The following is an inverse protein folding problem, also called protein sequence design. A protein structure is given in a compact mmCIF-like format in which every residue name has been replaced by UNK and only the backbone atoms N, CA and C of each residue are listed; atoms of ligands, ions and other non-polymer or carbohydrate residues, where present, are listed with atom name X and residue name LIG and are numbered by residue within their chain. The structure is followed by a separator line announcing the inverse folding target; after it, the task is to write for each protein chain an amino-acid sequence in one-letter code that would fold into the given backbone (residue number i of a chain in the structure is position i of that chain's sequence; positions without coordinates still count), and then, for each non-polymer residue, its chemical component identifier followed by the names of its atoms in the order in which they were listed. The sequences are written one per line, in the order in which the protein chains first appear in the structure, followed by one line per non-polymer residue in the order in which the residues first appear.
data_IF_314839302441
#
_entry.id   IF_314839302441
#
_cell.length_a   1.000
_cell.length_b   1.000
_cell.length_c   1.000
_cell.angle_alpha   90.00
_cell.angle_beta   90.00
_cell.angle_gamma   90.00
#
_symmetry.space_group_name_H-M   'P 1'
#
loop_
_entity.id
_entity.type
_entity.pdbx_description
1 polymer ?
#
# COMPACT_ATOMS: atom_id res chain seq x y z
N UNK A 1 -7.66 0.88 13.53
CA UNK A 1 -7.24 1.88 12.73
C UNK A 1 -5.79 0.82 12.19
N UNK A 2 -5.76 1.62 10.70
CA UNK A 2 -3.83 1.15 10.30
C UNK A 2 -3.12 1.35 10.18
N UNK A 3 -2.33 0.13 10.77
CA UNK A 3 -0.86 0.55 11.31
C UNK A 3 -0.11 0.64 10.24
N UNK A 4 -0.16 -0.23 9.33
CA UNK A 4 1.15 -0.21 8.26
C UNK A 4 0.54 -0.51 6.72
N UNK A 5 1.04 0.14 5.85
CA UNK A 5 0.69 -0.97 4.60
C UNK A 5 1.77 -1.07 3.72
N UNK A 6 2.22 -1.79 3.20
CA UNK A 6 3.12 -2.92 2.45
C UNK A 6 3.15 -3.34 1.21
N UNK A 7 4.04 -3.24 -0.09
CA UNK A 7 4.05 -3.80 -1.39
C UNK A 7 5.42 -4.42 -1.82
N UNK A 8 4.91 -5.99 -1.32
CA UNK A 8 5.79 -6.44 -1.75
C UNK A 8 6.34 -7.36 -2.81
N UNK A 9 7.11 -8.36 -3.64
CA UNK A 9 7.18 -8.84 -4.72
C UNK A 9 7.24 -10.84 -4.28
N UNK A 10 6.91 -11.37 -5.41
CA UNK A 10 7.02 -12.79 -4.73
C UNK A 10 8.28 -13.40 -4.24
N UNK A 11 9.30 -12.74 -4.48
CA UNK A 11 10.87 -12.74 -3.58
C UNK A 11 11.05 -12.32 -2.43
N UNK A 12 9.84 -11.69 -1.55
CA UNK A 12 9.55 -11.31 -0.69
C UNK A 12 10.77 -10.32 -0.47
N UNK A 13 10.85 -9.07 -1.11
CA UNK A 13 11.67 -7.92 -1.66
C UNK A 13 10.20 -6.94 -1.39
N UNK A 14 10.53 -6.09 -0.48
CA UNK A 14 9.46 -4.57 -0.20
C UNK A 14 9.99 -3.61 -1.15
N UNK A 15 8.97 -3.13 -1.78
CA UNK A 15 8.23 -2.26 -3.18
C UNK A 15 8.61 -1.04 -2.32
N UNK A 16 7.60 -0.76 -1.30
CA UNK A 16 6.55 -0.02 -0.48
C UNK A 16 6.61 -0.09 0.58
N UNK A 17 6.89 0.97 1.73
CA UNK A 17 6.53 0.51 3.07
C UNK A 17 5.82 1.68 3.86
N UNK A 18 4.74 1.50 4.37
CA UNK A 18 4.31 3.04 5.32
C UNK A 18 4.12 2.50 6.54
N UNK A 19 4.49 3.00 7.58
CA UNK A 19 3.56 2.83 9.00
C UNK A 19 3.55 4.16 9.47
N UNK A 20 1.91 3.81 10.01
CA UNK A 20 1.62 5.05 10.45
C UNK A 20 1.43 4.91 12.56
N UNK A 21 2.04 3.77 12.80
CA UNK A 21 2.20 4.13 14.31
C UNK A 21 3.82 3.85 14.49
N UNK A 22 4.04 3.98 15.46
CA UNK A 22 5.42 4.03 16.04
C UNK A 22 5.77 2.40 16.71
N UNK A 23 5.77 1.39 15.40
CA UNK A 23 6.20 0.72 15.53
C UNK A 23 7.83 0.09 16.45
N UNK A 24 7.91 -0.42 17.86
CA UNK A 24 8.72 -0.29 18.18
C UNK A 24 9.25 -1.68 18.31
N UNK A 25 9.51 -2.17 16.94
CA UNK A 25 10.41 -3.14 16.38
C UNK A 25 11.47 -2.96 15.93
N UNK A 26 12.47 -3.63 16.49
CA UNK A 26 14.32 -3.18 16.56
C UNK A 26 14.81 -3.03 15.29
N UNK A 27 13.62 -4.53 14.36
CA UNK A 27 14.02 -4.43 13.19
C UNK A 27 12.88 -5.10 12.00
N UNK A 28 12.70 -3.85 11.54
CA UNK A 28 11.44 -3.97 10.69
C UNK A 28 11.93 -4.52 10.06
N UNK A 29 12.76 -4.65 9.10
CA UNK A 29 13.50 -5.80 8.02
C UNK A 29 12.51 -7.35 7.96
N UNK A 30 12.75 -7.75 9.30
CA UNK A 30 12.38 -8.81 9.69
C UNK A 30 10.93 -9.19 9.79
N UNK A 31 10.36 -7.95 10.46
CA UNK A 31 8.98 -8.09 10.30
C UNK A 31 8.23 -8.28 8.79
N UNK A 32 8.40 -7.48 8.42
CA UNK A 32 8.30 -7.28 6.54
C UNK A 32 8.47 -9.08 6.21
N UNK A 33 9.42 -9.29 6.23
CA UNK A 33 9.83 -10.58 5.59
C UNK A 33 8.97 -11.57 6.25
N UNK A 34 8.91 -11.85 7.82
CA UNK A 34 7.85 -12.87 7.77
C UNK A 34 6.60 -12.27 7.47
N UNK A 35 5.48 -11.29 7.24
CA UNK A 35 4.84 -10.92 6.88
C UNK A 35 4.55 -11.79 5.61
N UNK A 36 5.59 -11.00 4.89
CA UNK A 36 5.27 -11.36 2.82
C UNK A 36 5.75 -13.16 3.27
N UNK A 37 6.32 -13.49 3.71
CA UNK A 37 6.24 -15.11 3.87
C UNK A 37 5.22 -16.00 4.23
N UNK A 38 4.42 -15.41 5.28
CA UNK A 38 3.23 -15.60 5.51
C UNK A 38 1.91 -15.41 4.36
N UNK A 39 1.86 -14.65 3.69
CA UNK A 39 1.06 -14.14 2.28
C UNK A 39 1.74 -14.93 1.65
N UNK A 40 2.79 -15.00 0.90
CA UNK A 40 2.69 -15.59 -0.19
C UNK A 40 3.28 -17.23 -0.06
N UNK A 41 3.02 -17.91 1.17
CA UNK A 41 3.11 -19.74 1.74
C UNK A 41 1.43 -19.98 1.49
N UNK A 42 0.88 -18.76 1.70
CA UNK A 42 -0.84 -19.35 2.23
C UNK A 42 -1.47 -20.06 0.50
N UNK A 43 -1.86 -20.57 0.48
CA UNK A 43 -2.53 -21.50 -0.98
C UNK A 43 -3.95 -20.82 -1.12
N UNK A 44 -4.77 -20.88 -2.44
CA UNK A 44 -5.23 -19.97 -3.41
C UNK A 44 -6.84 -20.27 -2.55
N UNK A 45 -7.00 -21.55 -1.80
CA UNK A 45 -8.34 -21.63 -1.06
C UNK A 45 -8.52 -21.01 0.41
N UNK A 46 -7.56 -20.11 1.36
CA UNK A 46 -7.94 -19.60 2.22
C UNK A 46 -8.09 -17.80 1.78
N UNK A 47 -8.38 -17.54 3.20
CA UNK A 47 -9.07 -16.50 3.12
C UNK A 47 -7.79 -15.55 2.79
N UNK A 48 -8.41 -14.14 2.24
CA UNK A 48 -7.19 -12.99 1.91
C UNK A 48 -6.93 -12.43 3.87
N UNK A 49 -6.84 -12.88 4.60
CA UNK A 49 -6.77 -12.06 5.89
C UNK A 49 -6.99 -13.67 6.72
N UNK A 50 -5.71 -13.10 7.64
CA UNK A 50 -5.56 -13.57 9.27
C UNK A 50 -4.78 -12.77 10.43
N UNK A 51 -4.97 -13.37 11.43
CA UNK A 51 -4.60 -13.01 12.23
C UNK A 51 -2.56 -13.38 12.68
N UNK A 52 -1.62 -11.77 13.25
CA UNK A 52 -0.46 -11.96 13.84
C UNK A 52 -0.52 -11.65 14.89
N UNK A 53 0.10 -11.92 15.89
CA UNK A 53 0.26 -11.09 17.15
C UNK A 53 -0.99 -10.94 17.54
N UNK A 54 -1.13 -9.29 17.65
CA UNK A 54 -2.19 -8.87 17.94
C UNK A 54 -2.89 -7.70 16.81
N UNK A 55 -2.27 -8.06 15.58
CA UNK A 55 -2.52 -7.01 14.27
C UNK A 55 -3.54 -7.93 13.56
N UNK A 56 -4.31 -7.75 12.77
CA UNK A 56 -5.11 -8.38 11.73
C UNK A 56 -4.67 -7.91 10.30
N UNK A 57 -4.07 -9.07 9.42
CA UNK A 57 -3.43 -9.28 8.24
C UNK A 57 -4.83 -9.24 7.19
N UNK A 58 -4.52 -8.00 6.15
CA UNK A 58 -5.28 -8.08 4.88
C UNK A 58 -4.36 -8.05 4.12
N UNK A 59 -4.31 -8.88 2.71
CA UNK A 59 -3.72 -8.57 1.77
C UNK A 59 -4.56 -8.89 0.07
N UNK A 60 -3.93 -8.69 -0.52
CA UNK A 60 -4.48 -8.84 -1.74
C UNK A 60 -3.28 -9.09 -2.99
N UNK A 61 -3.45 -10.06 -4.24
CA UNK A 61 -2.35 -10.15 -4.90
C UNK A 61 -2.69 -9.62 -6.62
N UNK A 62 -2.04 -9.01 -6.83
CA UNK A 62 -1.81 -8.18 -8.45
C UNK A 62 -0.32 -8.54 -8.97
N UNK A 63 -0.72 -9.04 -9.96
CA UNK A 63 0.25 -9.92 -11.14
C UNK A 63 1.37 -10.53 -10.35
N UNK A 64 2.87 -9.69 -9.48
CA UNK A 64 4.21 -10.13 -9.12
C UNK A 64 3.86 -9.84 -7.72
N UNK A 65 2.86 -9.06 -7.36
CA UNK A 65 2.96 -8.09 -5.83
C UNK A 65 1.99 -8.13 -4.92
N UNK A 66 2.18 -8.35 -4.08
CA UNK A 66 1.51 -8.36 -3.12
C UNK A 66 1.37 -7.08 -2.53
N UNK A 67 -0.01 -6.55 -1.78
CA UNK A 67 -0.36 -5.54 -1.20
C UNK A 67 -0.76 -5.89 0.03
N UNK A 68 -0.07 -5.23 0.79
CA UNK A 68 -0.57 -6.10 2.05
C UNK A 68 -0.78 -4.72 3.43
N UNK A 69 -1.52 -4.74 4.24
CA UNK A 69 -2.12 -3.56 5.08
C UNK A 69 -2.39 -4.49 6.45
N UNK A 70 -1.88 -4.30 7.52
CA UNK A 70 -1.67 -4.43 9.07
C UNK A 70 -2.83 -3.49 9.59
N UNK A 71 -3.77 -3.77 9.92
CA UNK A 71 -4.76 -3.29 10.83
C UNK A 71 -5.89 -3.72 12.05
N UNK A 72 -5.92 -3.43 13.35
CA UNK A 72 -6.72 -3.49 14.67
C UNK A 72 -7.29 -3.98 14.19
N UNK A 73 -7.78 -5.51 15.01
CA UNK A 73 -8.36 -6.91 15.28
C UNK A 73 -9.93 -6.63 15.31
N UNK A 74 -10.36 -5.58 15.35
CA UNK A 74 -11.77 -4.58 15.32
C UNK A 74 -11.96 -3.69 13.91
N UNK A 75 -11.27 -3.73 13.34
CA UNK A 75 -11.10 -2.75 11.84
C UNK A 75 -11.57 -4.34 10.99
N UNK A 76 -12.91 -3.88 9.94
CA UNK A 76 -13.75 -4.84 8.82
C UNK A 76 -12.70 -5.12 7.76
N UNK A 77 -12.36 -6.11 7.87
CA UNK A 77 -11.31 -7.25 6.59
C UNK A 77 -11.65 -6.61 4.95
N UNK A 78 -13.12 -6.40 5.19
CA UNK A 78 -13.78 -6.39 3.52
C UNK A 78 -13.68 -4.53 3.21
N UNK A 79 -13.68 -4.13 3.96
CA UNK A 79 -13.48 -2.59 3.91
C UNK A 79 -11.84 -2.32 3.77
N UNK A 80 -10.70 -3.14 4.35
CA UNK A 80 -9.54 -3.08 4.14
C UNK A 80 -8.98 -3.43 2.68
N UNK A 81 -9.68 -4.68 2.31
CA UNK A 81 -9.34 -5.16 0.93
C UNK A 81 -10.36 -3.96 -0.37
N UNK A 82 -11.04 -3.77 -0.20
CA UNK A 82 -12.00 -2.57 -0.84
C UNK A 82 -10.56 -1.37 -0.96
N UNK A 83 -10.47 -0.90 0.27
CA UNK A 83 -9.14 0.25 0.54
C UNK A 83 -7.92 -0.50 -0.26
N UNK A 84 -7.57 -1.29 -0.75
CA UNK A 84 -6.57 -2.24 -1.09
C UNK A 84 -7.10 -1.64 -2.56
N UNK A 85 -7.89 -2.20 -2.92
CA UNK A 85 -8.51 -2.00 -4.81
C UNK A 85 -8.45 -0.41 -4.72
N UNK A 86 -8.84 0.13 -4.12
CA UNK A 86 -8.79 1.51 -4.57
C UNK A 86 -7.50 2.38 -4.50
N UNK A 87 -6.64 2.14 -3.71
CA UNK A 87 -5.39 2.34 -3.72
C UNK A 87 -4.65 1.56 -5.25
N UNK A 88 -4.68 0.42 -5.89
CA UNK A 88 -4.12 -0.07 -6.43
C UNK A 88 -4.74 0.36 -8.00
N UNK A 89 -6.01 0.94 -8.02
CA UNK A 89 -6.62 1.61 -9.27
C UNK A 89 -6.35 3.09 -8.96
N UNK A 90 -6.00 3.69 -8.24
CA UNK A 90 -5.36 5.26 -8.23
C UNK A 90 -4.36 5.19 -8.96
N UNK A 91 -3.43 4.06 -8.59
CA UNK A 91 -1.34 4.06 -8.60
C UNK A 91 -2.07 3.23 -10.41
N UNK A 92 -2.42 2.56 -11.00
CA UNK A 92 -2.88 2.07 -12.42
C UNK A 92 -3.12 3.13 -12.93
N UNK A 93 -4.11 4.14 -12.65
CA UNK A 93 -4.76 5.08 -13.19
C UNK A 93 -3.26 6.21 -13.20
N UNK A 94 -2.94 6.29 -12.23
CA UNK A 94 -1.56 7.36 -12.37
C UNK A 94 -0.51 6.94 -13.06
N UNK A 95 -0.36 5.50 -13.33
CA UNK A 95 0.77 5.23 -13.87
C UNK A 95 0.21 4.58 -15.85
N UNK A 96 -0.86 4.47 -16.19
CA UNK A 96 -1.44 4.14 -17.24
C UNK A 96 -0.44 2.12 -17.18
N UNK A 97 -1.43 1.71 -16.70
CA UNK A 97 -0.49 0.59 -16.53
C UNK A 97 0.92 0.44 -15.54
N UNK A 98 0.20 0.33 -13.87
CA UNK A 98 1.22 0.10 -13.23
C UNK A 98 2.06 -1.26 -13.18
N UNK A 99 3.49 -0.87 -13.29
CA UNK A 99 4.13 -2.24 -13.13
C UNK A 99 4.89 -2.03 -11.52
N UNK A 100 5.70 -3.08 -11.62
CA UNK A 100 6.42 -3.62 -10.46
C UNK A 100 7.96 -2.26 -10.74
N UNK A 101 8.27 -1.75 -11.66
CA UNK A 101 9.08 -1.36 -12.21
C UNK A 101 8.89 0.26 -11.77
N UNK A 102 7.49 0.29 -11.84
CA UNK A 102 7.43 1.91 -11.61
C UNK A 102 7.29 2.40 -10.65
N UNK A 103 6.83 1.20 -9.59
CA UNK A 103 6.37 1.36 -8.51
C UNK A 103 8.17 1.48 -7.38
N UNK A 104 9.10 1.15 -8.22
CA UNK A 104 10.35 1.33 -7.27
C UNK A 104 11.06 2.63 -8.17
N UNK A 105 10.94 3.07 -9.69
CA UNK A 105 11.44 4.21 -9.92
C UNK A 105 10.60 5.01 -9.52
N UNK A 106 9.31 4.97 -9.04
CA UNK A 106 8.75 6.41 -8.90
C UNK A 106 8.13 6.58 -7.76
N UNK A 107 9.08 6.11 -6.04
CA UNK A 107 8.55 5.45 -5.20
C UNK A 107 8.39 6.54 -4.31
N UNK A 108 8.42 7.73 -4.51
CA UNK A 108 8.35 9.39 -4.33
C UNK A 108 6.81 9.34 -4.32
N UNK A 109 6.23 9.16 -6.09
CA UNK A 109 5.20 9.28 -5.82
C UNK A 109 4.23 8.91 -5.55
N UNK A 110 4.52 7.29 -5.70
CA UNK A 110 3.54 6.35 -5.31
C UNK A 110 3.39 6.80 -3.57
N UNK A 111 4.37 6.65 -2.49
CA UNK A 111 4.58 7.99 -1.28
C UNK A 111 2.99 8.86 -1.42
N UNK A 112 3.57 9.97 -1.92
CA UNK A 112 2.32 11.39 -2.72
C UNK A 112 1.25 10.31 -2.65
N UNK A 113 0.67 9.17 -3.71
CA UNK A 113 -0.77 8.76 -4.18
C UNK A 113 -1.22 8.49 -2.48
N UNK A 114 -0.66 7.57 -1.61
CA UNK A 114 -0.83 6.75 -0.64
C UNK A 114 -0.87 7.78 0.49
N UNK A 115 -0.37 8.66 0.84
CA UNK A 115 -0.47 9.58 1.88
C UNK A 115 -1.75 10.67 1.52
N UNK A 116 -2.39 10.93 0.19
CA UNK A 116 -3.33 11.69 -0.12
C UNK A 116 -5.04 10.32 0.08
N UNK A 117 -4.66 9.40 0.46
CA UNK A 117 -5.73 8.34 0.80
C UNK A 117 -5.96 8.13 2.04
N UNK A 118 -4.54 7.67 2.64
CA UNK A 118 -4.35 7.26 3.88
C UNK A 118 -3.34 7.89 4.77
N UNK A 119 -4.22 8.82 6.12
CA UNK A 119 -3.17 9.97 6.70
C UNK A 119 -3.10 9.39 8.34
N UNK A 120 -1.97 9.33 9.07
CA UNK A 120 -1.73 8.93 10.44
C UNK A 120 -2.72 7.79 10.65
N UNK A 121 -2.71 6.87 9.67
CA UNK A 121 -3.72 5.30 9.83
C UNK A 121 -5.21 5.02 9.47
N UNK A 122 -5.65 6.03 9.41
CA UNK A 122 -7.05 6.57 8.72
C UNK A 122 -7.26 6.65 7.87
N UNK A 123 -8.08 6.28 6.65
CA UNK A 123 -8.63 6.58 5.38
C UNK A 123 -9.29 8.06 5.06
N UNK A 124 -8.71 8.81 4.29
CA UNK A 124 -9.31 10.54 4.06
C UNK A 124 -9.62 10.83 3.17
N UNK A 125 -9.36 10.25 2.17
CA UNK A 125 -9.85 10.07 0.40
C UNK A 125 -9.57 8.91 0.14
N UNK A 126 -11.08 8.56 -1.08
CA UNK A 126 -11.74 7.19 -1.12
C UNK A 126 -11.93 7.60 -2.64
N UNK A 127 -12.34 9.09 -3.49
CA UNK A 127 -12.21 9.65 -4.53
C UNK A 127 -11.06 9.86 -5.42
N UNK A 128 -10.65 8.93 -6.53
CA UNK A 128 -9.13 8.72 -7.45
C UNK A 128 -9.30 10.01 -8.09
N UNK A 129 -10.42 10.71 -8.27
CA UNK A 129 -10.14 12.14 -8.86
C UNK A 129 -9.62 13.22 -7.96
N UNK A 130 -10.21 12.90 -7.15
CA UNK A 130 -8.99 14.29 -5.80
C UNK A 130 -8.14 13.92 -5.15
N UNK A 131 -7.66 12.54 -4.92
CA UNK A 131 -6.42 11.74 -4.96
C UNK A 131 -5.46 12.38 -5.97
N UNK A 132 -6.26 12.17 -7.20
CA UNK A 132 -4.50 12.35 -8.07
C UNK A 132 -4.71 13.85 -8.42
N UNK A 133 -5.69 14.75 -8.25
CA UNK A 133 -5.80 16.27 -8.60
C UNK A 133 -4.36 16.54 -8.23
N UNK A 134 -4.34 16.70 -6.96
CA UNK A 134 -2.62 16.91 -6.39
C UNK A 134 -1.26 16.78 -7.20
N UNK A 135 -1.42 15.59 -7.35
CA UNK A 135 -0.17 14.96 -8.31
C UNK A 135 -0.34 15.44 -9.89
N UNK A 136 -1.48 15.65 -10.11
CA UNK A 136 -1.70 16.25 -11.97
C UNK A 136 -0.93 18.03 -11.27
N UNK A 137 -1.69 18.70 -10.35
CA UNK A 137 -1.31 20.26 -10.26
C UNK A 137 0.43 20.00 -9.93
N UNK A 138 1.02 19.43 -9.47
CA UNK A 138 2.44 19.02 -9.02
C UNK A 138 2.99 18.77 -10.63
N UNK A 139 2.42 18.10 -11.59
CA UNK A 139 3.22 17.68 -12.73
C UNK A 139 2.83 19.28 -13.35
N UNK A 140 2.08 19.53 -13.43
CA UNK A 140 1.86 21.25 -14.38
C UNK A 140 2.60 22.15 -13.83
N UNK A 141 3.42 22.14 -12.49
CA UNK A 141 4.20 23.52 -12.45
C UNK A 141 5.29 22.85 -12.49
N UNK A 142 5.71 21.89 -12.64
CA UNK A 142 7.47 21.38 -13.69
C UNK A 142 7.73 21.67 -14.60
N UNK A 143 6.27 21.88 -15.86
CA UNK A 143 6.75 21.96 -17.20
C UNK A 143 6.48 23.86 -17.37
N UNK A 144 6.08 24.39 -16.56
CA UNK A 144 6.04 25.83 -16.58
C UNK A 144 7.94 26.45 -15.84
N UNK A 145 8.88 26.06 -16.66
CA UNK A 145 10.07 26.85 -16.04
C UNK A 145 10.11 27.97 -16.38
N UNK A 146 10.31 28.73 -15.00
CA UNK A 146 10.22 30.15 -15.00
C UNK A 146 10.61 31.05 -16.23
N UNK A 147 10.33 31.91 -16.84
CA UNK A 147 10.81 32.60 -17.61
C UNK A 147 11.50 33.94 -17.10
#
# INVERSE_FOLDING_TARGET
MIRFFLIVNRSCQTRFARYYQNILIQDKATFELEIARQCITRKQNQTLFFSINQDKIVYRVYASLYFIIGCDPEDNEFSILELIQNCVECLDHYFEKVTELDLVFNIEKVHMIIDEIIVQGLIVETNQERVLASMRALANQKSNPVA
#
